data_IF_003022211126
#
_entry.id   IF_003022211126
#
_cell.length_a   1.000
_cell.length_b   1.000
_cell.length_c   1.000
_cell.angle_alpha   90.00
_cell.angle_beta   90.00
_cell.angle_gamma   90.00
#
_symmetry.space_group_name_H-M   'P 1'
#
loop_
_entity.id
_entity.type
_entity.pdbx_description
1 polymer ?
#
# COMPACT_ATOMS: atom_id res chain seq x y z
N UNK A 1 -2.47 19.12 13.11
CA UNK A 1 -2.35 18.16 12.88
C UNK A 1 -3.18 17.60 11.83
N UNK A 2 -2.58 17.22 10.35
CA UNK A 2 -2.99 17.17 9.13
C UNK A 2 -3.22 15.98 8.75
N UNK A 3 -4.83 15.16 9.16
CA UNK A 3 -5.07 13.95 9.12
C UNK A 3 -5.39 13.92 7.51
N UNK A 4 -4.68 13.14 5.98
CA UNK A 4 -5.00 13.28 4.92
C UNK A 4 -6.16 12.24 5.19
N UNK A 5 -7.17 12.57 5.09
CA UNK A 5 -7.90 11.44 4.89
C UNK A 5 -8.14 10.77 3.63
N UNK A 6 -7.58 9.36 3.68
CA UNK A 6 -7.76 8.96 2.63
C UNK A 6 -8.80 7.94 3.05
N UNK A 7 -10.10 7.94 2.27
CA UNK A 7 -10.97 6.44 1.95
C UNK A 7 -10.40 5.61 1.49
N UNK A 8 -9.66 4.71 2.07
CA UNK A 8 -8.61 3.95 1.85
C UNK A 8 -9.37 2.20 1.97
N UNK A 9 -10.52 2.08 2.15
CA UNK A 9 -10.95 0.72 2.20
C UNK A 9 -11.04 -0.56 1.09
N UNK A 10 -10.26 -0.33 0.06
CA UNK A 10 -10.77 -0.86 -1.43
C UNK A 10 -9.24 -1.11 -2.12
N UNK A 11 -8.31 -1.83 -1.15
CA UNK A 11 -7.20 -2.42 -2.00
C UNK A 11 -7.24 -3.55 -2.10
N UNK A 12 -6.59 -4.49 -3.62
CA UNK A 12 -6.39 -5.20 -3.89
C UNK A 12 -6.81 -6.70 -2.60
N UNK A 13 -7.06 -7.71 -3.01
CA UNK A 13 -6.77 -9.04 -2.26
C UNK A 13 -5.15 -9.13 -1.11
N UNK A 14 -4.43 -9.19 -1.96
CA UNK A 14 -3.09 -9.58 -1.19
C UNK A 14 -2.81 -8.14 -0.57
N UNK A 15 -3.37 -6.65 -0.91
CA UNK A 15 -3.19 -5.45 -0.03
C UNK A 15 -3.91 -5.53 1.42
N UNK A 16 -5.09 -5.65 1.65
CA UNK A 16 -5.95 -6.26 2.58
C UNK A 16 -5.71 -7.52 3.27
N UNK A 17 -4.63 -8.60 2.77
CA UNK A 17 -4.07 -9.87 3.54
C UNK A 17 -2.63 -9.04 4.32
N UNK A 18 -2.19 -8.02 3.90
CA UNK A 18 -0.57 -7.46 4.18
C UNK A 18 -1.04 -6.55 5.36
N UNK A 19 -1.99 -5.58 5.14
CA UNK A 19 -2.89 -4.81 5.68
C UNK A 19 -3.26 -5.49 7.40
N UNK A 20 -2.49 -5.43 8.07
CA UNK A 20 -2.73 -6.16 9.63
C UNK A 20 -2.83 -5.56 10.68
N UNK A 21 -2.54 -4.10 10.83
CA UNK A 21 -2.88 -3.64 11.79
C UNK A 21 -4.45 -2.69 11.22
N UNK A 22 -5.24 -3.15 10.23
CA UNK A 22 -5.99 -2.55 9.59
C UNK A 22 -6.64 -1.09 9.09
N UNK A 23 -5.20 0.05 9.06
CA UNK A 23 -5.19 1.31 9.65
C UNK A 23 -5.54 1.40 7.56
N UNK A 24 -5.07 0.48 6.34
CA UNK A 24 -5.77 0.60 5.37
C UNK A 24 -4.32 1.22 4.67
N UNK A 25 -3.11 1.07 5.11
CA UNK A 25 -2.04 1.15 4.48
C UNK A 25 -1.76 -0.18 4.91
N UNK A 26 -0.17 -0.19 3.88
CA UNK A 26 1.22 -1.36 4.15
C UNK A 26 2.06 -0.57 4.52
N UNK A 27 2.97 -1.67 5.50
CA UNK A 27 3.82 -0.53 5.80
C UNK A 27 5.32 -1.27 5.41
N UNK A 28 6.14 -1.07 5.32
CA UNK A 28 7.27 -2.09 4.80
C UNK A 28 7.68 -3.11 5.97
N UNK A 29 7.11 -2.93 7.33
CA UNK A 29 7.45 -3.65 8.32
C UNK A 29 6.12 -5.07 8.04
N UNK A 30 5.08 -4.13 7.45
CA UNK A 30 3.77 -5.28 7.69
C UNK A 30 3.94 -6.05 6.15
N UNK A 31 4.46 -5.36 5.54
CA UNK A 31 4.67 -6.42 3.68
C UNK A 31 5.79 -7.27 3.61
N UNK A 32 5.11 -8.51 3.61
CA UNK A 32 5.54 -9.70 3.58
C UNK A 32 7.29 -9.82 2.44
N UNK A 33 6.67 -9.04 1.42
CA UNK A 33 7.40 -9.17 -0.15
C UNK A 33 9.15 -8.46 0.20
N UNK A 34 9.53 -8.48 -0.61
CA UNK A 34 11.04 -7.83 -0.49
C UNK A 34 10.85 -6.64 -0.73
N UNK A 35 12.43 -5.72 -0.15
CA UNK A 35 12.17 -3.87 0.09
C UNK A 35 11.74 -4.01 -1.75
N UNK A 36 13.06 -4.43 -2.85
CA UNK A 36 12.82 -3.77 -3.90
C UNK A 36 10.97 -4.17 -4.54
N UNK A 37 10.06 -4.50 -4.03
CA UNK A 37 9.13 -4.85 -4.49
C UNK A 37 7.85 -3.56 -3.79
N UNK A 38 8.67 -3.32 -2.34
CA UNK A 38 7.83 -2.45 -1.73
C UNK A 38 8.48 -1.06 -2.40
N UNK A 39 9.47 -0.70 -2.90
CA UNK A 39 9.99 0.50 -3.48
C UNK A 39 9.96 0.75 -4.79
N UNK A 40 8.85 -0.39 -5.59
CA UNK A 40 8.60 -0.23 -6.86
C UNK A 40 6.96 0.11 -6.63
N UNK A 41 6.23 -0.38 -5.36
CA UNK A 41 4.64 -0.41 -5.39
C UNK A 41 4.24 1.45 -4.62
N UNK A 42 5.67 1.64 -3.81
CA UNK A 42 5.63 3.07 -2.66
C UNK A 42 6.24 3.70 -4.45
N UNK A 43 5.41 4.54 -4.92
CA UNK A 43 5.36 5.46 -5.84
C UNK A 43 5.73 6.79 -5.08
N UNK A 44 4.98 7.18 -4.24
CA UNK A 44 5.10 8.56 -3.36
C UNK A 44 6.63 8.55 -2.09
N UNK A 45 6.98 7.29 -2.25
CA UNK A 45 8.22 7.06 -1.12
C UNK A 45 8.01 7.50 -0.03
N UNK A 46 6.74 7.40 0.39
CA UNK A 46 6.60 7.75 1.96
C UNK A 46 6.52 6.43 3.08
N UNK A 47 6.78 5.54 2.56
CA UNK A 47 7.18 4.49 3.42
C UNK A 47 6.08 3.44 3.47
N UNK A 48 4.95 4.17 2.95
CA UNK A 48 3.32 3.08 2.72
C UNK A 48 2.89 2.99 1.86
N UNK A 49 2.42 1.84 1.46
CA UNK A 49 2.18 1.48 0.42
C UNK A 49 0.69 1.96 0.28
N UNK A 50 -0.14 2.99 -0.22
CA UNK A 50 -1.21 3.03 0.06
C UNK A 50 -2.73 1.89 -1.16
N UNK A 51 -3.95 1.97 -1.03
CA UNK A 51 -4.28 1.12 -1.67
C UNK A 51 -4.50 1.40 -3.28
N UNK A 52 -4.31 3.04 -3.35
CA UNK A 52 -4.33 3.62 -4.69
C UNK A 52 -3.22 3.36 -5.33
N UNK A 53 -1.77 3.22 -4.43
CA UNK A 53 -0.62 2.51 -5.24
C UNK A 53 -0.76 1.36 -5.67
N UNK A 54 -1.19 0.45 -4.38
CA UNK A 54 -1.64 -1.03 -4.90
C UNK A 54 -1.97 -1.34 -5.89
N UNK A 55 -3.20 -0.79 -6.14
CA UNK A 55 -3.73 -0.71 -7.58
C UNK A 55 -3.21 -0.20 -8.68
N UNK A 56 -2.31 0.58 -8.60
CA UNK A 56 -1.37 0.75 -9.62
C UNK A 56 -0.02 -0.06 -10.58
N UNK A 57 -0.15 -1.19 -9.14
CA UNK A 57 0.46 -2.78 -9.90
C UNK A 57 -0.54 -3.39 -11.08
N UNK A 58 -1.43 -3.04 -11.35
CA UNK A 58 -1.95 -3.73 -12.66
C UNK A 58 -1.45 -2.53 -14.15
N UNK A 59 -0.36 -3.55 -14.65
CA UNK A 59 0.15 -3.00 -15.92
C UNK A 59 -0.77 -2.39 -16.64
N UNK A 60 -0.77 -1.46 -17.18
CA UNK A 60 -1.87 -0.78 -18.38
C UNK A 60 -1.37 -1.94 -19.62
N UNK A 61 -2.65 -2.43 -19.82
CA UNK A 61 -2.66 -3.18 -21.29
C UNK A 61 -2.17 -2.67 -22.44
#
# INVERSE_FOLDING_TARGET
PTTPTADRRGGPRWFRRMDRNGDGDVSGREFLGGLSLFDRLDKNRDGLISPGEAKVLEPNK
#
